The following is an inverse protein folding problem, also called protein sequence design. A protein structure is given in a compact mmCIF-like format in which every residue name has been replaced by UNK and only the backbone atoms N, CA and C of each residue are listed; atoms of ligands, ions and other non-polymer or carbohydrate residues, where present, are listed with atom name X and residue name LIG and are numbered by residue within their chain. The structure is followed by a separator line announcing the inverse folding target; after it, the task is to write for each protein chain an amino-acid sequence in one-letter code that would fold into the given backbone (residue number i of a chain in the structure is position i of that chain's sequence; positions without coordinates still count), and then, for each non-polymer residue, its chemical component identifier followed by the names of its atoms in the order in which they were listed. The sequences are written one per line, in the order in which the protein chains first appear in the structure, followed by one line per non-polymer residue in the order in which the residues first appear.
data_IF_419849777502
#
_entry.id   IF_419849777502
#
_cell.length_a   1.000
_cell.length_b   1.000
_cell.length_c   1.000
_cell.angle_alpha   90.00
_cell.angle_beta   90.00
_cell.angle_gamma   90.00
#
_symmetry.space_group_name_H-M   'P 1'
#
loop_
_entity.id
_entity.type
_entity.pdbx_description
1 polymer ?
#
# COMPACT_ATOMS: atom_id res chain seq x y z
N UNK A 1 7.50 -1.58 -39.24
CA UNK A 1 7.35 -0.24 -39.73
C UNK A 1 5.99 -0.01 -38.83
N UNK A 2 5.75 0.82 -38.00
CA UNK A 2 3.93 1.12 -37.79
C UNK A 2 4.11 2.39 -39.24
N UNK A 3 3.04 2.40 -39.87
CA UNK A 3 2.27 3.21 -40.56
C UNK A 3 2.00 4.21 -39.63
N UNK A 4 2.15 5.53 -39.74
CA UNK A 4 1.76 6.90 -38.84
C UNK A 4 0.78 7.03 -39.60
N UNK A 5 -0.78 6.97 -38.65
CA UNK A 5 -1.98 7.68 -39.17
C UNK A 5 -1.31 9.06 -39.24
N UNK A 6 -1.08 9.46 -40.51
CA UNK A 6 -0.66 11.01 -40.80
C UNK A 6 -2.08 11.35 -41.81
N UNK A 7 -3.09 11.56 -41.49
CA UNK A 7 -4.28 12.18 -41.42
C UNK A 7 -4.77 13.00 -40.46
N UNK A 8 -4.96 13.93 -40.12
CA UNK A 8 -5.77 14.63 -39.17
C UNK A 8 -7.29 14.37 -39.69
N UNK A 9 -7.85 13.12 -39.35
CA UNK A 9 -9.23 12.83 -39.29
C UNK A 9 -10.09 13.53 -37.53
N UNK A 10 -10.86 14.58 -38.35
CA UNK A 10 -11.74 15.00 -37.05
C UNK A 10 -12.63 14.16 -36.80
N UNK A 11 -12.40 13.65 -35.88
CA UNK A 11 -13.50 12.27 -35.30
C UNK A 11 -14.34 12.70 -34.68
N UNK A 12 -15.83 13.01 -34.67
CA UNK A 12 -16.89 14.10 -33.65
C UNK A 12 -17.18 12.56 -32.85
N UNK A 13 -17.17 11.34 -32.58
CA UNK A 13 -17.72 10.25 -32.18
C UNK A 13 -16.69 9.38 -31.90
N UNK A 14 -17.01 8.58 -30.47
CA UNK A 14 -16.01 7.09 -30.03
C UNK A 14 -16.08 6.24 -30.91
N UNK A 15 -17.56 6.11 -32.06
CA UNK A 15 -17.71 4.84 -32.91
C UNK A 15 -17.06 4.86 -33.94
N UNK A 16 -16.90 6.34 -34.61
CA UNK A 16 -15.87 6.49 -35.79
C UNK A 16 -14.49 6.42 -35.20
N UNK A 17 -13.97 6.52 -34.07
CA UNK A 17 -12.37 6.32 -33.90
C UNK A 17 -12.25 4.93 -33.55
N UNK A 18 -13.16 4.20 -33.22
CA UNK A 18 -13.00 2.77 -33.31
C UNK A 18 -13.32 2.21 -34.44
N UNK A 19 -13.87 2.64 -35.19
CA UNK A 19 -13.88 1.89 -37.15
C UNK A 19 -12.75 2.53 -37.77
N UNK A 20 -12.26 3.70 -37.44
CA UNK A 20 -10.57 3.79 -37.73
C UNK A 20 -9.50 2.81 -37.33
N UNK A 21 -9.99 2.75 -35.92
CA UNK A 21 -8.74 2.11 -35.12
C UNK A 21 -9.01 0.51 -35.85
N UNK A 22 -9.91 -0.27 -35.99
CA UNK A 22 -10.38 -1.38 -36.63
C UNK A 22 -9.65 -1.72 -38.03
N UNK A 23 -10.37 -0.48 -38.92
CA UNK A 23 -9.71 -0.64 -40.30
C UNK A 23 -8.41 -0.71 -40.41
N UNK A 24 -7.45 0.43 -39.39
CA UNK A 24 -6.26 0.15 -39.32
C UNK A 24 -5.11 -0.80 -38.96
N UNK A 25 -5.80 -1.90 -38.58
CA UNK A 25 -5.51 -3.12 -37.79
C UNK A 25 -5.10 -3.87 -39.02
N UNK A 26 -3.43 -4.65 -38.88
CA UNK A 26 -3.19 -5.50 -39.82
C UNK A 26 -4.19 -6.45 -40.30
N UNK A 27 -4.00 -6.79 -41.25
CA UNK A 27 -5.07 -8.23 -42.08
C UNK A 27 -4.03 -9.06 -41.53
N UNK A 28 -4.68 -10.01 -40.51
CA UNK A 28 -4.28 -11.30 -40.10
C UNK A 28 -3.16 -12.21 -41.13
N UNK A 29 -3.41 -12.06 -42.47
CA UNK A 29 -2.84 -12.67 -43.52
C UNK A 29 -1.46 -12.43 -43.51
N UNK A 30 -1.26 -10.64 -43.14
CA UNK A 30 -0.11 -10.02 -43.63
C UNK A 30 1.09 -9.98 -42.21
N UNK A 31 0.83 -11.18 -41.41
CA UNK A 31 1.71 -11.07 -40.34
C UNK A 31 2.28 -12.68 -40.00
N UNK A 32 3.47 -12.57 -40.18
CA UNK A 32 4.48 -14.10 -39.74
C UNK A 32 3.95 -14.26 -38.09
N UNK A 33 4.31 -15.94 -38.68
CA UNK A 33 3.39 -16.61 -37.47
C UNK A 33 4.01 -15.88 -35.74
N UNK A 34 2.87 -15.76 -35.66
CA UNK A 34 3.14 -15.38 -33.50
C UNK A 34 3.01 -14.15 -33.61
N UNK A 35 2.95 -12.81 -34.41
CA UNK A 35 3.28 -11.46 -33.66
C UNK A 35 1.80 -11.30 -33.51
N UNK A 36 1.60 -10.50 -32.05
CA UNK A 36 0.78 -9.82 -31.95
C UNK A 36 0.42 -7.94 -32.33
N UNK A 37 -1.42 -7.92 -32.56
CA UNK A 37 -1.09 -6.57 -32.22
C UNK A 37 -1.59 -6.32 -31.09
N UNK A 38 -1.38 -4.89 -30.35
CA UNK A 38 -1.10 -4.61 -28.91
C UNK A 38 -2.21 -3.51 -29.09
N UNK A 39 -3.31 -3.40 -28.34
CA UNK A 39 -4.31 -2.18 -28.27
C UNK A 39 -4.45 -1.51 -26.93
N UNK A 40 -3.78 -0.46 -26.87
CA UNK A 40 -3.34 0.09 -25.42
C UNK A 40 -5.14 1.55 -25.03
N UNK A 41 -5.83 1.26 -24.61
CA UNK A 41 -6.50 2.43 -24.18
C UNK A 41 -5.90 2.67 -22.66
N UNK A 42 -5.25 3.72 -22.55
CA UNK A 42 -3.98 4.35 -21.54
C UNK A 42 -5.32 5.13 -20.99
N UNK A 43 -5.47 5.77 -19.80
CA UNK A 43 -6.65 6.58 -18.56
C UNK A 43 -7.71 6.38 -18.99
N UNK A 44 -7.97 4.79 -19.12
CA UNK A 44 -9.68 4.73 -19.87
C UNK A 44 -10.48 5.82 -19.21
N UNK A 45 -10.57 5.89 -17.92
CA UNK A 45 -11.73 6.59 -16.55
C UNK A 45 -11.77 7.81 -17.48
N UNK A 46 -10.91 8.51 -17.92
CA UNK A 46 -10.69 9.77 -18.73
C UNK A 46 -11.39 9.87 -20.12
N UNK A 47 -11.74 9.08 -20.83
CA UNK A 47 -12.32 8.28 -22.05
C UNK A 47 -13.48 8.29 -21.71
N UNK A 48 -14.03 7.78 -20.89
CA UNK A 48 -15.52 7.13 -19.94
C UNK A 48 -16.05 8.48 -19.71
N UNK A 49 -14.75 9.69 -18.83
CA UNK A 49 -15.72 10.45 -18.41
C UNK A 49 -16.46 11.35 -18.87
N UNK A 50 -16.33 12.09 -20.25
CA UNK A 50 -17.22 13.12 -21.14
C UNK A 50 -18.24 11.87 -21.94
N UNK A 51 -18.19 10.78 -22.21
CA UNK A 51 -18.70 9.69 -23.19
C UNK A 51 -19.05 8.13 -22.19
N UNK A 52 -20.08 8.25 -21.69
CA UNK A 52 -20.21 6.88 -20.66
C UNK A 52 -20.29 5.55 -21.73
N UNK A 53 -20.78 6.33 -22.60
CA UNK A 53 -21.05 4.89 -24.22
C UNK A 53 -20.07 3.98 -24.75
N UNK A 54 -18.80 4.75 -24.42
CA UNK A 54 -17.70 4.19 -24.71
C UNK A 54 -17.33 2.68 -24.47
N UNK A 55 -17.50 2.55 -23.02
CA UNK A 55 -17.33 1.14 -22.69
C UNK A 55 -18.28 0.24 -23.62
N UNK A 56 -19.79 0.52 -23.92
CA UNK A 56 -20.69 -0.52 -24.71
C UNK A 56 -20.15 -0.47 -25.81
N UNK A 57 -19.31 0.76 -27.16
CA UNK A 57 -18.79 1.02 -28.16
C UNK A 57 -17.43 -0.26 -28.17
N UNK A 58 -17.00 -0.44 -26.71
CA UNK A 58 -15.70 -1.54 -27.13
C UNK A 58 -16.21 -2.35 -26.96
N UNK A 59 -17.22 -2.81 -26.13
CA UNK A 59 -17.91 -4.35 -25.90
C UNK A 59 -18.96 -4.41 -27.36
N UNK A 60 -19.23 -3.51 -28.15
CA UNK A 60 -19.75 -4.16 -29.25
C UNK A 60 -18.60 -4.54 -30.32
N UNK A 61 -17.43 -3.21 -30.54
CA UNK A 61 -16.49 -4.05 -31.41
C UNK A 61 -15.78 -5.30 -30.96
N UNK A 62 -15.47 -5.47 -30.06
CA UNK A 62 -14.99 -7.03 -29.39
C UNK A 62 -15.53 -8.10 -29.63
N UNK A 63 -17.53 -7.85 -29.24
CA UNK A 63 -18.11 -8.95 -29.58
C UNK A 63 -18.37 -9.09 -31.31
N UNK A 64 -18.18 -8.48 -32.18
CA UNK A 64 -18.23 -8.43 -33.55
C UNK A 64 -17.28 -8.95 -34.08
N UNK A 65 -16.16 -8.13 -34.16
CA UNK A 65 -15.05 -7.99 -35.03
C UNK A 65 -13.85 -8.72 -34.03
N UNK A 66 -13.23 -8.06 -32.95
CA UNK A 66 -12.26 -8.75 -32.17
C UNK A 66 -12.35 -9.76 -31.53
N UNK A 67 -12.80 -10.48 -30.94
CA UNK A 67 -12.77 -11.61 -30.12
C UNK A 67 -12.47 -12.61 -30.43
N UNK A 68 -12.55 -13.17 -32.17
CA UNK A 68 -12.29 -14.08 -32.76
C UNK A 68 -10.52 -14.05 -33.56
N UNK A 69 -9.89 -13.06 -33.19
CA UNK A 69 -9.40 -12.29 -33.88
C UNK A 69 -8.21 -12.51 -32.64
N UNK A 70 -7.71 -14.41 -32.84
CA UNK A 70 -6.03 -14.92 -32.29
C UNK A 70 -4.94 -13.84 -32.50
N UNK A 71 -5.32 -12.90 -32.92
CA UNK A 71 -3.68 -11.82 -33.01
C UNK A 71 -3.62 -10.32 -32.34
N UNK A 72 -5.10 -10.11 -31.66
CA UNK A 72 -5.34 -9.48 -31.23
C UNK A 72 -5.39 -8.95 -29.45
N UNK A 73 -4.32 -8.09 -29.03
CA UNK A 73 -4.36 -8.33 -27.10
C UNK A 73 -4.94 -6.78 -26.92
N UNK A 74 -5.92 -6.76 -26.48
CA UNK A 74 -6.61 -5.64 -25.99
C UNK A 74 -6.53 -4.92 -24.39
N UNK A 75 -5.81 -3.82 -24.31
CA UNK A 75 -5.35 -3.74 -23.05
C UNK A 75 -6.25 -2.19 -22.56
N UNK A 76 -6.88 -2.19 -21.40
CA UNK A 76 -7.50 -1.32 -20.90
C UNK A 76 -6.72 -0.74 -19.81
N UNK A 77 -6.29 0.44 -19.44
CA UNK A 77 -5.79 1.16 -18.10
C UNK A 77 -6.43 2.22 -17.82
N UNK A 78 -6.17 2.35 -16.55
CA UNK A 78 -6.68 3.30 -15.86
C UNK A 78 -5.96 3.63 -14.26
N UNK A 79 -6.09 5.00 -13.94
CA UNK A 79 -5.62 5.19 -12.75
C UNK A 79 -6.68 4.80 -11.36
N UNK A 80 -7.74 5.40 -11.94
CA UNK A 80 -8.92 5.41 -11.07
C UNK A 80 -9.33 3.75 -10.92
N UNK A 81 -8.95 3.25 -9.27
CA UNK A 81 -8.96 1.79 -8.87
C UNK A 81 -11.05 1.67 -9.18
N UNK A 82 -11.76 2.56 -8.30
CA UNK A 82 -13.16 2.67 -8.17
C UNK A 82 -13.39 2.97 -9.66
N UNK A 83 -13.41 3.19 -10.48
CA UNK A 83 -13.99 3.34 -11.81
C UNK A 83 -13.37 2.09 -12.34
N UNK A 84 -12.82 1.21 -12.31
CA UNK A 84 -12.18 0.09 -13.14
C UNK A 84 -13.10 -0.86 -12.45
N UNK A 85 -13.26 -1.12 -10.90
CA UNK A 85 -13.62 -2.22 -10.51
C UNK A 85 -15.13 -1.99 -10.27
N UNK A 86 -15.42 -0.57 -10.68
CA UNK A 86 -17.69 -0.18 -10.56
C UNK A 86 -17.76 -0.09 -11.68
N UNK A 87 -17.01 0.24 -12.77
CA UNK A 87 -17.66 0.43 -13.87
C UNK A 87 -17.38 -0.52 -15.03
N UNK A 88 -15.68 -0.59 -15.29
CA UNK A 88 -15.43 -1.81 -16.38
C UNK A 88 -15.57 -3.09 -15.56
N UNK A 89 -15.03 -3.25 -14.53
CA UNK A 89 -15.35 -4.99 -14.37
C UNK A 89 -16.41 -5.16 -12.92
N UNK A 90 -17.26 -4.74 -12.69
CA UNK A 90 -18.78 -4.96 -12.12
C UNK A 90 -19.38 -5.75 -13.09
N UNK A 91 -20.61 -6.58 -12.37
CA UNK A 91 -21.45 -7.16 -13.25
C UNK A 91 -22.04 -6.36 -14.36
N UNK A 92 -23.01 -5.09 -13.74
CA UNK A 92 -23.62 -4.47 -14.40
C UNK A 92 -23.27 -3.52 -15.65
N UNK A 93 -21.28 -4.02 -15.85
CA UNK A 93 -20.54 -3.31 -16.94
C UNK A 93 -21.00 -4.54 -18.25
N UNK A 94 -20.95 -3.59 -19.31
CA UNK A 94 -20.80 -4.38 -21.20
C UNK A 94 -20.10 -4.86 -20.67
N UNK A 95 -18.94 -5.16 -20.58
CA UNK A 95 -17.61 -5.63 -20.48
C UNK A 95 -17.06 -6.58 -19.45
N UNK A 96 -18.18 -6.56 -18.63
CA UNK A 96 -18.43 -7.85 -17.56
C UNK A 96 -18.21 -9.51 -18.64
N UNK A 97 -17.13 -10.35 -18.12
CA UNK A 97 -17.07 -11.32 -18.82
C UNK A 97 -16.11 -11.84 -19.86
N UNK A 98 -16.10 -10.36 -20.17
CA UNK A 98 -15.19 -9.99 -21.42
C UNK A 98 -13.68 -10.54 -21.23
N UNK A 99 -13.06 -10.38 -19.95
CA UNK A 99 -11.63 -10.21 -19.64
C UNK A 99 -11.34 -11.46 -19.77
N UNK A 100 -9.81 -11.39 -20.24
CA UNK A 100 -8.83 -12.93 -20.17
C UNK A 100 -8.15 -12.61 -18.88
N UNK A 101 -7.76 -11.57 -18.43
CA UNK A 101 -7.02 -11.36 -17.45
C UNK A 101 -7.31 -9.86 -16.91
N UNK A 102 -7.00 -9.65 -15.39
CA UNK A 102 -7.25 -8.40 -14.91
C UNK A 102 -5.55 -8.66 -13.97
N UNK A 103 -4.88 -7.48 -13.55
CA UNK A 103 -3.83 -7.14 -13.32
C UNK A 103 -4.10 -5.38 -12.20
N UNK A 104 -3.66 -6.12 -10.69
CA UNK A 104 -3.56 -4.66 -10.46
C UNK A 104 -2.11 -4.39 -9.55
N UNK A 105 -1.89 -3.12 -9.81
CA UNK A 105 -0.10 -2.99 -9.91
C UNK A 105 -0.30 -2.44 -8.58
N UNK A 106 0.26 -2.96 -7.69
CA UNK A 106 0.93 -3.03 -6.41
C UNK A 106 1.76 -2.16 -6.04
N UNK A 107 1.68 -1.05 -5.13
CA UNK A 107 2.83 -0.36 -4.55
C UNK A 107 4.28 -1.35 -4.83
N UNK A 108 5.63 -1.03 -5.12
CA UNK A 108 6.59 -2.05 -4.77
C UNK A 108 7.24 -2.02 -3.29
N UNK A 109 7.69 -3.18 -3.26
CA UNK A 109 8.26 -3.67 -1.74
C UNK A 109 9.39 -2.88 -1.55
N UNK A 110 10.04 -3.06 -0.71
CA UNK A 110 11.48 -2.56 -0.04
C UNK A 110 12.43 -2.71 -1.21
N UNK A 111 12.60 -3.73 -1.82
CA UNK A 111 13.72 -4.75 -2.48
C UNK A 111 13.62 -3.21 -3.32
N UNK A 112 12.21 -3.48 -4.27
CA UNK A 112 12.32 -2.55 -5.94
C UNK A 112 12.20 -1.07 -5.21
N UNK A 113 11.92 -1.05 -3.89
CA UNK A 113 12.10 0.33 -3.97
C UNK A 113 13.12 1.28 -3.65
N UNK A 114 14.10 0.04 -3.31
CA UNK A 114 15.47 0.43 -3.18
C UNK A 114 16.38 0.82 -4.60
N UNK A 115 15.81 0.23 -5.63
CA UNK A 115 16.55 0.28 -6.53
C UNK A 115 16.16 2.01 -7.34
N UNK A 116 15.00 2.74 -6.99
CA UNK A 116 15.18 4.05 -7.13
C UNK A 116 15.81 5.02 -6.16
N UNK A 117 16.91 4.50 -5.12
CA UNK A 117 17.74 5.16 -4.79
C UNK A 117 18.85 4.64 -4.45
N UNK A 118 19.97 4.44 -5.41
CA UNK A 118 20.52 3.19 -5.24
C UNK A 118 21.71 3.56 -4.14
N UNK A 119 21.50 5.67 -4.68
CA UNK A 119 23.39 5.84 -3.62
C UNK A 119 22.68 6.15 -2.05
N UNK A 120 21.60 5.43 -1.72
CA UNK A 120 21.85 5.27 0.19
C UNK A 120 21.87 3.92 0.49
N UNK A 121 21.91 4.30 1.78
CA UNK A 121 22.57 2.97 2.58
C UNK A 121 21.02 2.51 2.91
N UNK A 122 21.04 0.92 3.41
CA UNK A 122 19.84 0.31 3.67
C UNK A 122 19.25 0.87 4.76
N UNK A 123 19.59 1.52 5.48
CA UNK A 123 18.37 2.01 6.38
C UNK A 123 18.03 3.64 6.08
N UNK A 124 18.48 4.22 5.46
CA UNK A 124 18.01 5.54 4.72
C UNK A 124 17.02 5.25 3.96
N UNK A 125 17.55 4.04 3.11
CA UNK A 125 16.48 3.43 1.97
C UNK A 125 15.00 3.30 2.14
N UNK A 126 15.03 2.33 3.63
CA UNK A 126 14.27 1.72 4.85
C UNK A 126 13.12 3.40 5.12
N UNK A 127 13.70 4.53 5.26
CA UNK A 127 13.25 5.68 6.41
C UNK A 127 12.74 6.48 4.65
N UNK A 128 12.60 6.22 3.57
CA UNK A 128 12.15 7.10 2.13
C UNK A 128 11.36 5.66 2.42
N UNK A 129 11.39 4.97 2.57
CA UNK A 129 9.75 4.00 1.96
C UNK A 129 9.07 3.67 3.24
N UNK A 130 9.13 3.93 4.58
CA UNK A 130 8.56 3.95 5.61
C UNK A 130 7.64 5.87 5.56
N UNK A 131 8.42 6.45 4.87
CA UNK A 131 7.49 7.98 4.95
C UNK A 131 6.91 8.19 3.26
N UNK A 132 6.78 6.90 2.60
CA UNK A 132 6.14 7.54 1.29
C UNK A 132 5.50 5.58 0.46
N UNK A 133 6.15 4.89 0.99
CA UNK A 133 5.76 3.35 0.64
C UNK A 133 6.66 3.46 -0.88
N UNK A 134 6.14 2.46 -1.46
CA UNK A 134 6.42 2.12 -2.74
C UNK A 134 5.84 2.83 -4.22
N UNK A 135 5.16 3.88 -4.31
CA UNK A 135 5.14 4.74 -5.36
C UNK A 135 6.01 4.92 -6.24
N UNK A 136 6.23 4.83 -6.93
CA UNK A 136 7.30 5.21 -8.17
C UNK A 136 8.35 6.63 -8.04
N UNK A 137 6.47 7.19 -8.41
CA UNK A 137 6.88 9.12 -8.39
C UNK A 137 7.41 9.63 -6.70
N UNK A 138 7.12 8.83 -6.02
CA UNK A 138 7.01 9.47 -4.37
C UNK A 138 8.49 8.94 -3.73
N UNK A 139 9.25 7.76 -4.25
CA UNK A 139 10.41 7.51 -4.45
C UNK A 139 11.56 8.02 -4.86
N UNK A 140 11.42 8.86 -6.25
CA UNK A 140 12.22 9.27 -7.22
C UNK A 140 12.26 11.04 -6.49
N UNK A 141 11.01 11.42 -5.99
CA UNK A 141 10.99 12.75 -5.29
C UNK A 141 11.41 12.76 -4.17
N UNK A 142 11.38 12.24 -3.24
CA UNK A 142 12.05 11.32 -1.92
C UNK A 142 13.89 10.90 -1.82
N UNK A 143 14.12 10.04 -2.78
CA UNK A 143 14.93 9.81 -2.81
C UNK A 143 16.36 10.84 -3.58
N UNK A 144 15.80 11.95 -4.01
CA UNK A 144 16.46 12.64 -4.72
C UNK A 144 17.23 13.93 -3.73
N UNK A 145 18.56 14.04 -3.74
CA UNK A 145 19.54 14.97 -3.06
C UNK A 145 20.23 13.72 -2.21
N UNK A 146 20.39 14.77 -0.93
CA UNK A 146 21.82 14.12 -0.58
C UNK A 146 21.23 13.54 0.66
N UNK A 147 20.38 13.56 1.45
CA UNK A 147 20.18 12.93 2.81
C UNK A 147 18.34 13.09 2.98
N UNK A 148 18.13 11.35 3.33
CA UNK A 148 16.64 11.83 3.63
C UNK A 148 15.72 12.58 4.35
N UNK A 149 16.82 13.40 5.28
CA UNK A 149 15.83 14.53 6.07
C UNK A 149 15.80 15.87 5.49
N UNK A 150 17.03 16.24 4.65
CA UNK A 150 16.69 16.79 3.47
C UNK A 150 15.64 17.00 2.58
N UNK A 151 15.52 15.77 1.80
CA UNK A 151 14.78 15.19 0.94
C UNK A 151 12.88 15.60 1.83
N UNK A 152 13.07 15.23 2.73
CA UNK A 152 11.54 15.37 3.52
C UNK A 152 11.11 16.45 4.00
N UNK A 153 12.25 17.58 4.38
CA UNK A 153 11.87 18.79 5.01
C UNK A 153 11.21 19.25 3.90
N UNK A 154 12.57 19.51 2.09
CA UNK A 154 12.41 20.04 1.18
C UNK A 154 10.52 19.79 0.44
N UNK A 155 10.47 18.59 0.48
CA UNK A 155 9.12 18.03 0.20
C UNK A 155 8.03 18.01 0.81
N UNK A 156 7.89 17.96 1.76
CA UNK A 156 6.73 18.08 2.64
C UNK A 156 6.86 19.62 3.22
N UNK A 157 7.51 20.19 3.75
CA UNK A 157 7.16 21.02 4.89
C UNK A 157 7.74 22.90 4.24
N UNK A 158 7.27 23.02 2.82
CA UNK A 158 7.24 24.19 2.61
C UNK A 158 5.57 24.61 1.83
N UNK A 159 5.19 25.80 1.67
CA UNK A 159 4.33 25.89 0.91
C UNK A 159 4.26 25.37 -0.43
N UNK A 160 5.27 25.38 -1.36
CA UNK A 160 5.45 24.93 -2.64
C UNK A 160 5.91 23.39 -2.50
N UNK A 161 6.01 22.40 -1.15
CA UNK A 161 6.73 21.27 -1.67
C UNK A 161 5.57 20.62 -2.31
N UNK A 162 5.77 19.26 -3.05
CA UNK A 162 5.19 18.38 -3.68
C UNK A 162 3.95 17.78 -2.63
N UNK A 163 4.59 17.55 -1.96
CA UNK A 163 3.60 16.79 -1.28
C UNK A 163 2.59 17.54 0.05
N UNK A 164 2.69 18.72 -0.18
CA UNK A 164 2.07 19.88 0.89
C UNK A 164 0.48 19.42 0.25
N UNK A 165 0.31 19.74 -0.98
CA UNK A 165 -0.78 19.32 -1.21
C UNK A 165 -1.66 17.60 -1.99
N UNK A 166 -0.67 17.34 -1.92
CA UNK A 166 -1.05 15.86 -3.35
C UNK A 166 -1.93 14.70 -2.04
N UNK A 167 -2.14 14.64 -0.98
CA UNK A 167 -3.33 14.17 -0.56
C UNK A 167 -4.72 14.63 -1.04
N UNK A 168 -4.99 15.79 -1.17
CA UNK A 168 -5.99 16.29 -1.45
C UNK A 168 -6.34 15.60 -2.94
N UNK A 169 -5.31 16.01 -3.67
CA UNK A 169 -5.88 15.40 -5.05
C UNK A 169 -5.42 13.83 -5.22
N UNK A 170 -4.98 13.01 -4.90
CA UNK A 170 -5.85 11.56 -4.24
C UNK A 170 -6.56 11.56 -4.15
N UNK A 171 -7.14 11.81 -2.96
CA UNK A 171 -8.52 11.79 -2.79
C UNK A 171 -9.44 12.02 -3.44
N UNK A 172 -9.31 13.28 -4.33
CA UNK A 172 -10.37 13.99 -5.08
C UNK A 172 -10.65 13.34 -6.12
N UNK A 173 -9.32 12.34 -6.96
CA UNK A 173 -9.51 11.69 -7.99
C UNK A 173 -9.95 10.18 -7.81
N UNK A 174 -10.01 9.59 -6.73
CA UNK A 174 -10.38 8.91 -6.27
C UNK A 174 -11.60 8.30 -5.89
N UNK A 175 -12.22 9.42 -5.13
CA UNK A 175 -13.47 9.31 -4.47
C UNK A 175 -14.33 10.49 -4.78
N UNK A 176 -15.60 10.24 -4.85
CA UNK A 176 -16.34 11.39 -4.28
C UNK A 176 -16.68 11.93 -3.32
N UNK A 177 -16.47 13.00 -3.23
CA UNK A 177 -16.93 13.88 -1.61
C UNK A 177 -16.20 13.28 -0.60
N UNK A 178 -14.40 13.84 -0.64
CA UNK A 178 -13.27 13.78 -0.22
C UNK A 178 -13.37 13.99 1.13
N UNK A 179 -14.32 14.68 1.78
CA UNK A 179 -14.36 15.12 3.48
C UNK A 179 -14.52 14.40 3.96
N UNK A 180 -15.44 13.47 4.11
CA UNK A 180 -15.59 12.43 4.85
C UNK A 180 -14.29 10.80 5.06
N UNK A 181 -13.83 10.94 3.74
CA UNK A 181 -12.61 10.25 4.05
C UNK A 181 -11.70 11.00 4.48
N UNK A 182 -11.52 12.29 4.35
CA UNK A 182 -10.29 13.08 5.09
C UNK A 182 -10.31 12.94 6.56
N UNK A 183 -11.69 12.81 7.38
CA UNK A 183 -11.52 12.77 8.28
C UNK A 183 -11.49 11.91 9.41
N UNK A 184 -11.72 10.61 8.23
CA UNK A 184 -11.68 9.31 8.72
C UNK A 184 -9.98 8.66 8.82
N UNK A 185 -9.61 9.22 7.41
CA UNK A 185 -8.33 9.10 7.56
C UNK A 185 -7.24 9.81 8.65
N UNK A 186 -7.44 11.10 9.08
CA UNK A 186 -7.29 11.90 9.92
C UNK A 186 -7.06 11.14 11.64
N UNK A 187 -8.33 10.63 12.04
CA UNK A 187 -8.25 9.71 12.98
C UNK A 187 -7.84 8.52 12.72
N UNK A 188 -7.55 7.63 12.11
CA UNK A 188 -6.81 6.51 11.44
C UNK A 188 -5.58 7.24 11.64
N UNK A 189 -4.65 8.21 11.40
CA UNK A 189 -3.66 8.19 11.45
C UNK A 189 -3.31 8.47 12.96
N UNK A 190 -3.72 8.90 14.17
CA UNK A 190 -3.54 8.91 14.89
C UNK A 190 -3.36 7.46 15.55
N UNK A 191 -4.46 6.44 15.43
CA UNK A 191 -4.23 5.07 15.86
C UNK A 191 -5.55 4.71 15.40
N UNK A 192 -5.15 2.59 15.52
CA UNK A 192 -6.33 2.10 14.83
C UNK A 192 -7.57 2.33 15.63
N UNK A 193 -8.60 2.16 15.05
CA UNK A 193 -9.92 2.41 15.23
C UNK A 193 -11.17 1.38 15.65
N UNK A 194 -12.54 1.42 16.12
CA UNK A 194 -13.48 0.71 15.74
C UNK A 194 -14.17 1.45 15.30
N UNK A 195 -15.27 1.28 14.68
CA UNK A 195 -16.40 1.87 14.21
C UNK A 195 -17.54 2.96 14.74
N UNK A 196 -17.44 2.43 16.18
CA UNK A 196 -17.88 3.43 17.03
C UNK A 196 -16.76 4.58 17.88
N UNK A 197 -15.62 4.36 17.68
CA UNK A 197 -14.78 5.23 17.86
C UNK A 197 -14.88 5.94 17.28
N UNK A 198 -14.60 5.69 15.78
CA UNK A 198 -14.81 6.42 14.31
C UNK A 198 -16.07 7.69 14.27
N UNK A 199 -17.23 7.12 15.18
CA UNK A 199 -18.44 7.28 14.85
C UNK A 199 -18.21 8.81 15.79
N UNK A 200 -17.67 8.56 17.01
CA UNK A 200 -17.64 9.53 18.03
C UNK A 200 -16.90 10.26 17.72
N UNK A 201 -15.77 9.80 17.43
CA UNK A 201 -14.69 11.21 16.79
C UNK A 201 -14.98 12.31 15.72
N UNK A 202 -15.66 11.25 14.24
CA UNK A 202 -15.57 12.09 13.43
C UNK A 202 -17.71 12.97 13.40
N UNK A 203 -18.77 12.27 13.88
CA UNK A 203 -20.13 12.69 13.87
C UNK A 203 -20.55 12.25 12.62
N UNK A 204 -19.82 11.16 12.15
CA UNK A 204 -20.44 10.49 11.04
C UNK A 204 -21.12 8.97 11.58
N UNK A 205 -22.23 8.90 10.93
CA UNK A 205 -23.38 7.84 11.58
C UNK A 205 -22.42 6.35 11.12
N UNK A 206 -22.30 5.50 11.62
CA UNK A 206 -22.03 4.30 11.91
C UNK A 206 -21.90 3.62 10.34
N UNK A 207 -23.39 3.55 10.27
CA UNK A 207 -23.58 2.58 8.55
C UNK A 207 -23.06 3.71 7.35
N UNK A 208 -22.70 4.93 7.49
CA UNK A 208 -22.08 5.48 6.34
C UNK A 208 -20.55 4.79 6.60
N UNK A 209 -20.04 4.97 7.77
CA UNK A 209 -18.79 4.92 8.02
C UNK A 209 -17.93 3.33 7.69
N UNK A 210 -19.08 2.31 7.24
CA UNK A 210 -18.61 1.17 7.09
C UNK A 210 -18.48 1.50 5.35
N UNK A 211 -19.31 2.14 4.76
CA UNK A 211 -19.33 2.45 3.39
C UNK A 211 -18.20 3.23 3.01
N UNK A 212 -17.60 4.08 3.74
CA UNK A 212 -16.33 4.90 3.40
C UNK A 212 -15.36 3.98 3.77
N UNK A 213 -14.81 3.45 4.58
CA UNK A 213 -14.44 2.55 4.93
C UNK A 213 -13.85 1.09 4.33
N UNK A 214 -14.91 0.51 3.47
CA UNK A 214 -15.07 -0.41 1.97
C UNK A 214 -14.46 0.69 1.47
N UNK A 215 -14.33 1.54 1.08
CA UNK A 215 -14.07 2.00 0.04
C UNK A 215 -12.54 2.33 -0.09
N UNK A 216 -12.63 3.06 1.25
CA UNK A 216 -10.72 3.29 1.39
C UNK A 216 -10.04 2.07 1.41
N UNK A 217 -10.50 0.52 2.15
CA UNK A 217 -10.14 -0.43 1.97
C UNK A 217 -9.40 -1.23 0.01
N UNK A 218 -11.00 -1.17 -0.76
CA UNK A 218 -10.88 -0.85 -1.97
C UNK A 218 -9.16 -0.33 -2.75
N UNK A 219 -9.26 0.74 -2.47
CA UNK A 219 -8.31 1.79 -2.42
C UNK A 219 -6.58 1.45 -2.31
N UNK A 220 -6.71 0.49 -0.92
CA UNK A 220 -5.89 0.24 -0.34
C UNK A 220 -5.54 0.90 1.27
N UNK A 221 -5.86 1.95 1.24
CA UNK A 221 -5.47 3.34 2.29
C UNK A 221 -5.81 2.74 3.61
N UNK A 222 -6.84 2.43 4.17
CA UNK A 222 -7.30 1.28 4.83
C UNK A 222 -7.02 -0.21 5.18
N UNK A 223 -6.96 -0.98 6.26
CA UNK A 223 -6.87 -2.41 6.51
C UNK A 223 -7.73 -2.50 7.64
N UNK A 224 -8.74 -3.69 7.64
CA UNK A 224 -9.68 -3.99 8.64
C UNK A 224 -8.34 -5.28 9.27
N UNK A 225 -8.15 -4.88 10.46
CA UNK A 225 -7.64 -5.21 11.61
C UNK A 225 -8.37 -6.00 12.94
N UNK A 226 -7.99 -6.94 12.82
CA UNK A 226 -8.20 -8.19 14.10
C UNK A 226 -7.32 -8.59 14.66
N UNK A 227 -7.40 -9.30 15.95
CA UNK A 227 -6.07 -9.98 16.32
C UNK A 227 -6.21 -11.40 16.26
N UNK A 228 -4.62 -11.91 15.86
CA UNK A 228 -4.49 -13.42 15.35
C UNK A 228 -5.55 -14.39 16.41
N UNK A 229 -6.39 -14.68 15.54
CA UNK A 229 -6.71 -15.99 16.60
C UNK A 229 -8.29 -15.38 16.68
N UNK A 230 -8.78 -14.06 16.63
CA UNK A 230 -9.92 -13.70 16.87
C UNK A 230 -10.95 -13.90 15.78
N UNK A 231 -12.16 -14.75 16.32
CA UNK A 231 -13.46 -14.66 15.08
C UNK A 231 -13.41 -13.56 13.83
N UNK A 232 -13.56 -13.67 12.94
CA UNK A 232 -14.10 -12.67 11.82
C UNK A 232 -15.35 -11.90 12.28
N UNK A 233 -15.72 -12.60 12.98
CA UNK A 233 -16.58 -10.91 13.37
C UNK A 233 -16.60 -10.60 14.92
N UNK A 234 -15.14 -10.60 15.30
CA UNK A 234 -14.73 -10.23 16.67
C UNK A 234 -15.19 -8.70 16.75
N UNK A 235 -15.91 -8.36 17.87
CA UNK A 235 -16.19 -6.80 18.15
C UNK A 235 -14.87 -6.21 18.67
N UNK A 236 -13.55 -6.89 18.43
CA UNK A 236 -12.37 -5.92 18.40
C UNK A 236 -11.89 -5.71 17.28
N UNK A 237 -12.77 -5.78 16.76
CA UNK A 237 -12.40 -5.42 14.66
C UNK A 237 -12.05 -3.31 14.89
N UNK A 238 -10.61 -3.52 14.39
CA UNK A 238 -10.05 -2.16 14.27
C UNK A 238 -9.73 -1.93 12.71
N UNK A 239 -9.91 -0.37 12.16
CA UNK A 239 -9.24 -0.27 11.33
C UNK A 239 -7.83 0.42 11.36
N UNK A 240 -6.88 0.27 10.60
CA UNK A 240 -5.71 1.52 10.49
C UNK A 240 -5.60 2.00 9.03
N UNK A 241 -4.81 2.80 9.30
CA UNK A 241 -4.13 3.77 8.24
C UNK A 241 -3.44 2.97 7.70
N UNK A 242 -3.34 2.27 6.39
CA UNK A 242 -1.86 1.03 5.84
C UNK A 242 -0.79 2.16 4.75
N UNK A 243 -1.39 3.10 3.94
CA UNK A 243 -0.82 3.90 3.28
C UNK A 243 0.38 4.67 4.41
N UNK A 244 1.57 4.32 3.62
CA UNK A 244 2.81 4.87 4.32
C UNK A 244 2.88 6.69 4.22
N UNK A 245 2.42 7.31 2.82
CA UNK A 245 2.34 8.74 2.50
C UNK A 245 1.51 9.61 3.44
N UNK A 246 0.15 8.46 3.38
CA UNK A 246 -1.12 9.66 3.94
C UNK A 246 -0.62 9.39 5.30
N UNK A 247 -0.34 8.49 6.08
CA UNK A 247 0.37 7.97 7.44
C UNK A 247 1.42 9.35 7.97
N UNK A 248 2.28 9.63 7.04
CA UNK A 248 2.92 10.49 7.25
C UNK A 248 2.53 12.17 6.82
N UNK A 249 1.49 12.20 6.12
CA UNK A 249 0.95 13.70 5.69
C UNK A 249 -0.08 14.06 6.65
N UNK A 250 -0.99 12.91 7.18
CA UNK A 250 -1.81 13.47 8.24
C UNK A 250 -0.97 13.38 9.82
N UNK A 251 0.25 12.84 9.92
CA UNK A 251 0.80 12.90 11.53
C UNK A 251 1.42 14.13 10.97
N UNK A 252 2.36 14.42 10.51
CA UNK A 252 3.18 15.40 10.59
C UNK A 252 2.93 16.80 9.32
N UNK A 253 2.45 16.67 8.23
CA UNK A 253 2.31 17.84 7.44
C UNK A 253 0.69 18.48 7.73
N UNK A 254 -0.39 18.04 7.77
CA UNK A 254 -1.93 18.18 8.04
C UNK A 254 -1.97 18.75 9.60
N UNK A 255 -1.64 18.44 10.70
CA UNK A 255 -1.32 19.19 11.55
C UNK A 255 -0.51 20.75 11.65
N UNK A 256 0.23 20.72 10.96
CA UNK A 256 1.64 21.83 10.91
C UNK A 256 1.05 22.88 9.45
N UNK A 257 -0.10 22.28 8.36
CA UNK A 257 -0.49 23.08 7.18
C UNK A 257 -0.01 24.88 7.57
N UNK A 258 -0.79 25.25 8.67
CA UNK A 258 -0.55 26.62 8.74
C UNK A 258 0.70 27.09 9.01
N UNK A 259 1.49 26.65 9.94
CA UNK A 259 2.61 26.70 10.49
C UNK A 259 3.71 27.14 8.57
N UNK A 260 3.39 26.13 8.02
CA UNK A 260 4.15 25.55 6.69
C UNK A 260 3.61 26.84 6.12
N UNK A 261 2.77 27.46 6.15
CA UNK A 261 2.35 28.72 5.05
C UNK A 261 2.87 29.78 5.31
N UNK A 262 2.89 29.92 7.01
CA UNK A 262 3.82 31.19 7.27
C UNK A 262 5.44 31.26 7.42
N UNK A 263 5.83 29.97 6.94
CA UNK A 263 7.04 29.45 6.71
C UNK A 263 7.65 30.00 5.21
N UNK A 264 8.22 30.75 4.87
CA UNK A 264 8.30 31.16 3.22
C UNK A 264 9.79 29.98 2.96
N UNK A 265 10.34 29.87 3.67
CA UNK A 265 11.94 28.99 3.48
C UNK A 265 11.66 27.66 3.35
N UNK A 266 10.57 27.51 4.38
CA UNK A 266 9.79 25.51 4.45
C UNK A 266 9.80 25.77 6.21
N UNK A 267 10.00 24.36 6.60
CA UNK A 267 10.64 24.11 8.05
C UNK A 267 11.47 22.52 7.47
N UNK A 268 12.60 22.84 8.66
CA UNK A 268 13.67 22.17 8.84
C UNK A 268 12.55 20.78 9.15
N UNK A 269 13.58 19.38 8.75
CA UNK A 269 12.97 18.32 9.77
C UNK A 269 13.11 18.11 11.11
N UNK A 270 13.95 19.13 11.89
CA UNK A 270 13.87 19.09 13.25
C UNK A 270 12.60 19.93 14.22
N UNK A 271 11.93 20.55 13.10
CA UNK A 271 11.15 21.82 13.55
C UNK A 271 9.82 21.42 13.31
N UNK A 272 9.52 20.73 11.92
CA UNK A 272 8.37 19.66 11.12
C UNK A 272 8.30 18.28 12.09
N UNK A 273 9.07 17.46 12.28
CA UNK A 273 8.96 16.24 13.16
C UNK A 273 9.94 15.66 13.86
N UNK A 274 11.46 16.24 14.08
CA UNK A 274 12.40 16.19 15.24
C UNK A 274 12.21 14.46 15.74
N UNK A 275 12.47 14.44 17.22
CA UNK A 275 12.09 13.08 18.30
C UNK A 275 11.14 12.47 17.62
N UNK A 276 9.89 13.21 16.80
CA UNK A 276 8.35 12.43 16.43
C UNK A 276 8.54 11.21 15.56
N UNK A 277 9.92 11.18 14.84
CA UNK A 277 10.43 10.36 13.42
C UNK A 277 10.39 9.04 14.06
N UNK A 278 10.93 8.65 15.22
CA UNK A 278 12.09 7.40 15.64
C UNK A 278 10.40 6.70 16.45
N UNK A 279 9.54 7.38 16.62
CA UNK A 279 7.89 6.78 17.35
C UNK A 279 7.46 6.55 16.33
N UNK A 280 7.02 7.04 15.03
CA UNK A 280 6.53 7.12 13.72
C UNK A 280 7.16 5.65 12.91
N UNK A 281 8.50 6.11 12.67
CA UNK A 281 9.02 4.91 11.78
C UNK A 281 9.00 3.49 12.63
N UNK A 282 8.95 3.73 13.58
CA UNK A 282 8.74 2.39 14.52
C UNK A 282 7.39 1.64 14.46
N UNK A 283 6.23 2.35 14.22
CA UNK A 283 4.73 1.87 14.06
C UNK A 283 5.09 1.55 12.37
N UNK A 284 5.59 2.14 11.27
CA UNK A 284 5.36 1.68 9.81
C UNK A 284 6.55 0.87 10.09
N UNK A 285 7.59 0.96 10.57
CA UNK A 285 8.46 -0.75 10.35
C UNK A 285 7.93 -1.79 11.01
N UNK A 286 6.70 -2.00 11.48
CA UNK A 286 6.15 -3.16 12.27
C UNK A 286 5.03 -3.48 11.25
N UNK A 287 4.14 -2.04 10.62
CA UNK A 287 3.54 -2.78 9.11
C UNK A 287 4.99 -2.95 8.00
N UNK A 288 5.97 -2.98 7.75
CA UNK A 288 6.54 -3.04 6.84
C UNK A 288 7.11 -4.71 6.87
N UNK A 289 7.21 -5.28 8.12
CA UNK A 289 7.62 -6.57 8.35
C UNK A 289 6.42 -7.33 8.28
N UNK A 290 5.46 -7.10 8.57
CA UNK A 290 3.96 -7.57 8.19
C UNK A 290 3.80 -7.88 6.92
N UNK A 291 4.02 -6.83 5.73
CA UNK A 291 4.31 -7.13 4.65
C UNK A 291 5.32 -7.80 4.22
N UNK A 292 6.32 -7.89 4.94
CA UNK A 292 7.26 -8.81 4.19
C UNK A 292 7.47 -10.12 4.84
N UNK A 293 6.01 -10.33 5.76
CA UNK A 293 6.11 -12.21 6.71
C UNK A 293 7.00 -13.38 5.53
N UNK A 294 6.62 -13.09 4.52
CA UNK A 294 6.99 -13.97 3.52
C UNK A 294 8.81 -14.50 3.56
N UNK A 295 9.03 -13.34 3.37
CA UNK A 295 10.30 -13.03 3.60
C UNK A 295 11.08 -13.58 4.85
N UNK A 296 10.40 -13.20 5.79
CA UNK A 296 10.84 -12.99 7.73
C UNK A 296 10.04 -15.33 7.37
N UNK A 297 9.62 -15.51 6.96
CA UNK A 297 9.54 -16.84 6.86
C UNK A 297 10.53 -17.94 6.27
N UNK A 298 10.66 -17.19 5.25
CA UNK A 298 12.00 -17.97 4.45
C UNK A 298 13.12 -17.67 4.87
N UNK A 299 13.89 -16.92 5.69
CA UNK A 299 15.33 -16.29 6.52
C UNK A 299 15.17 -17.16 7.57
N UNK A 300 13.93 -17.50 8.19
CA UNK A 300 14.00 -18.31 9.59
C UNK A 300 14.02 -19.66 9.14
N UNK A 301 13.62 -20.32 7.60
CA UNK A 301 14.11 -21.58 7.25
C UNK A 301 12.48 -22.16 7.29
N UNK A 302 11.25 -21.51 7.05
CA UNK A 302 10.16 -21.54 6.78
C UNK A 302 9.50 -21.00 5.71
N UNK A 303 8.88 -21.85 4.99
CA UNK A 303 8.23 -21.79 3.81
C UNK A 303 6.69 -21.84 4.04
N UNK A 304 6.18 -21.00 2.83
CA UNK A 304 4.26 -21.07 2.67
C UNK A 304 3.85 -20.29 4.05
N UNK A 305 3.77 -19.12 3.95
CA UNK A 305 2.86 -18.50 4.89
C UNK A 305 1.31 -18.82 4.66
N UNK A 306 0.99 -19.10 5.35
CA UNK A 306 -0.78 -19.13 5.80
C UNK A 306 -1.45 -17.63 6.14
N UNK A 307 -1.37 -17.15 7.22
CA UNK A 307 -1.95 -15.91 7.41
C UNK A 307 -0.37 -14.97 8.41
N UNK A 308 -0.70 -13.46 8.37
CA UNK A 308 0.08 -12.56 9.00
C UNK A 308 -0.95 -11.56 9.58
N UNK A 309 -0.60 -11.22 10.76
CA UNK A 309 -1.48 -10.66 11.59
C UNK A 309 -0.20 -9.96 12.98
N UNK A 310 -1.41 -9.16 13.89
CA UNK A 310 -0.77 -8.92 15.05
C UNK A 310 -1.88 -9.67 15.87
N UNK A 311 -1.18 -9.40 17.18
CA UNK A 311 -1.69 -9.86 18.28
C UNK A 311 -2.28 -9.01 19.89
N UNK A 312 -2.93 -8.95 19.81
CA UNK A 312 -3.48 -7.92 21.33
C UNK A 312 -4.33 -8.44 22.18
N UNK A 313 -4.20 -8.18 23.10
CA UNK A 313 -4.83 -8.11 24.92
C UNK A 313 -4.77 -7.31 25.40
N UNK A 314 -6.40 -6.70 25.67
CA UNK A 314 -6.71 -5.40 26.51
C UNK A 314 -6.05 -5.94 28.16
N UNK A 315 -5.32 -5.07 28.60
CA UNK A 315 -5.41 -5.47 30.28
C UNK A 315 -6.82 -5.41 30.93
N UNK A 316 -6.47 -6.55 31.57
CA UNK A 316 -8.01 -7.21 32.60
C UNK A 316 -7.72 -7.36 34.11
N UNK A 317 -8.23 -7.20 35.24
CA UNK A 317 -7.83 -7.47 36.55
C UNK A 317 -7.13 -9.05 36.55
N UNK A 318 -7.29 -9.79 35.78
CA UNK A 318 -6.85 -11.40 35.63
C UNK A 318 -5.96 -11.16 34.74
N UNK A 319 -5.68 -10.36 34.10
CA UNK A 319 -4.49 -10.52 32.55
C UNK A 319 -4.20 -9.52 32.27
N UNK A 320 -2.65 -9.11 32.05
CA UNK A 320 -1.67 -8.41 31.50
C UNK A 320 -2.30 -7.96 30.12
N UNK A 321 -2.11 -6.67 29.77
CA UNK A 321 -1.84 -6.15 28.41
C UNK A 321 -0.67 -7.24 27.85
N UNK A 322 -1.06 -7.49 26.66
CA UNK A 322 -0.42 -7.99 25.73
C UNK A 322 -0.13 -7.67 24.08
N UNK A 323 0.75 -7.52 23.76
CA UNK A 323 0.86 -6.60 22.02
C UNK A 323 1.94 -7.47 21.38
N UNK A 324 2.02 -8.40 20.59
CA UNK A 324 3.11 -8.73 19.61
C UNK A 324 2.94 -7.87 17.89
N UNK A 325 3.97 -7.42 18.01
CA UNK A 325 3.83 -6.77 16.46
C UNK A 325 3.29 -7.24 15.23
N UNK A 326 4.00 -8.65 15.11
CA UNK A 326 3.52 -9.61 14.05
C UNK A 326 3.80 -10.77 14.21
N UNK A 327 2.77 -11.73 13.86
CA UNK A 327 2.55 -12.74 13.96
C UNK A 327 2.65 -14.06 12.91
N UNK A 328 3.10 -14.63 12.27
CA UNK A 328 3.05 -15.26 10.87
C UNK A 328 2.82 -17.02 11.49
N UNK A 329 1.50 -17.66 10.95
CA UNK A 329 1.55 -19.15 10.51
C UNK A 329 2.30 -19.42 9.31
N UNK A 330 3.18 -20.73 9.21
CA UNK A 330 3.45 -21.00 8.50
C UNK A 330 2.84 -22.67 8.37
N UNK A 331 2.86 -23.04 6.94
CA UNK A 331 2.76 -24.18 6.47
C UNK A 331 2.84 -25.56 7.21
N UNK A 332 4.29 -25.73 7.48
CA UNK A 332 4.71 -26.32 8.39
C UNK A 332 4.19 -26.82 10.28
N UNK A 333 3.39 -25.83 10.49
CA UNK A 333 2.81 -25.55 12.25
C UNK A 333 3.57 -24.86 12.36
N UNK A 334 4.53 -24.07 11.90
CA UNK A 334 5.80 -23.01 12.92
C UNK A 334 4.29 -21.59 12.88
N UNK A 335 4.14 -21.00 14.14
CA UNK A 335 3.74 -19.47 14.50
C UNK A 335 5.20 -18.97 14.69
N UNK A 336 5.52 -17.75 13.92
CA UNK A 336 6.77 -16.82 14.33
C UNK A 336 5.86 -16.11 15.18
N UNK A 337 6.40 -15.58 16.32
CA UNK A 337 6.02 -14.55 17.01
C UNK A 337 7.37 -13.41 16.87
N UNK A 338 7.15 -12.38 16.22
CA UNK A 338 8.06 -11.44 15.99
C UNK A 338 7.85 -10.23 16.99
N UNK A 339 9.20 -9.55 17.41
CA UNK A 339 8.87 -8.45 17.88
C UNK A 339 9.98 -7.20 16.59
N UNK A 340 9.37 -6.12 16.42
CA UNK A 340 10.55 -5.55 15.87
C UNK A 340 10.83 -4.15 16.07
N UNK A 341 11.63 -3.88 16.13
CA UNK A 341 12.62 -2.95 16.73
C UNK A 341 13.26 -2.24 15.62
N UNK A 342 12.91 -0.65 15.58
CA UNK A 342 13.52 0.30 15.00
C UNK A 342 14.52 1.28 15.52
N UNK A 343 15.41 1.41 14.44
CA UNK A 343 16.46 2.57 15.16
C UNK A 343 17.59 2.55 14.43
N UNK A 344 18.74 2.79 14.36
CA UNK A 344 20.29 2.84 14.14
C UNK A 344 20.87 2.09 14.55
N UNK A 345 20.37 1.71 16.11
CA UNK A 345 21.56 1.28 17.57
C UNK A 345 21.34 -0.07 17.12
N UNK A 346 22.38 -1.01 17.85
CA UNK A 346 21.72 -2.21 18.23
C UNK A 346 21.39 -2.81 18.88
N UNK A 347 19.71 -3.58 18.65
CA UNK A 347 18.70 -4.21 19.51
C UNK A 347 19.87 -4.62 20.30
N UNK A 348 19.72 -4.59 21.90
CA UNK A 348 19.41 -5.24 23.32
C UNK A 348 18.93 -6.62 23.79
N UNK A 349 19.85 -7.21 24.59
CA UNK A 349 18.93 -8.19 25.31
C UNK A 349 17.46 -8.08 26.03
N UNK A 350 17.23 -6.57 26.56
CA UNK A 350 15.74 -6.49 27.18
C UNK A 350 14.76 -6.58 25.83
N UNK A 351 15.01 -6.17 24.70
CA UNK A 351 13.69 -6.79 23.54
C UNK A 351 13.63 -8.44 23.11
N UNK A 352 15.28 -9.03 23.65
CA UNK A 352 14.71 -10.64 23.95
C UNK A 352 13.51 -10.89 25.14
N UNK A 353 14.10 -10.67 26.18
CA UNK A 353 13.32 -11.05 27.42
C UNK A 353 11.73 -10.27 27.03
N UNK A 354 11.33 -9.09 26.55
CA UNK A 354 10.25 -8.68 26.39
C UNK A 354 9.58 -9.90 25.17
N UNK A 355 9.88 -10.28 24.16
CA UNK A 355 9.65 -11.21 23.60
C UNK A 355 9.36 -12.13 23.72
N UNK A 356 10.20 -13.12 24.49
CA UNK A 356 10.10 -14.19 25.47
C UNK A 356 8.38 -14.00 26.22
N UNK A 357 8.36 -12.95 26.96
CA UNK A 357 6.91 -12.43 27.63
C UNK A 357 6.05 -12.45 26.38
N UNK A 358 6.14 -11.69 25.59
CA UNK A 358 4.69 -11.60 24.57
C UNK A 358 4.64 -12.94 24.39
N UNK A 359 5.48 -14.10 23.82
CA UNK A 359 5.29 -15.25 23.41
C UNK A 359 4.48 -16.45 24.09
N UNK A 360 5.12 -16.15 25.78
CA UNK A 360 4.46 -16.87 26.53
C UNK A 360 2.88 -16.86 26.74
N UNK A 361 2.40 -15.41 26.82
CA UNK A 361 1.00 -14.96 26.74
C UNK A 361 0.84 -15.39 25.72
N UNK A 362 0.77 -15.46 24.42
CA UNK A 362 0.11 -15.85 22.91
C UNK A 362 -0.91 -17.02 23.20
N UNK A 363 -1.97 -16.93 22.87
CA UNK A 363 -2.87 -18.26 22.72
C UNK A 363 -2.77 -18.84 21.76
N UNK A 364 -2.10 -19.87 21.80
CA UNK A 364 -1.34 -20.52 20.68
C UNK A 364 -2.41 -21.73 20.57
N UNK A 365 -3.95 -21.75 20.28
CA UNK A 365 -4.90 -22.90 20.50
C UNK A 365 -5.08 -23.74 19.43
N UNK A 366 -3.93 -23.40 18.04
CA UNK A 366 -3.82 -24.69 17.30
C UNK A 366 -2.48 -25.68 17.46
N UNK A 367 -1.58 -25.33 18.88
CA UNK A 367 -0.49 -26.26 19.47
C UNK A 367 0.49 -26.12 18.40
N UNK A 368 0.55 -25.01 17.55
CA UNK A 368 1.65 -25.09 16.46
C UNK A 368 3.44 -24.85 17.57
N UNK A 369 4.40 -25.20 16.80
CA UNK A 369 5.69 -24.82 17.15
C UNK A 369 5.60 -23.39 16.87
N UNK A 370 6.30 -22.95 18.69
CA UNK A 370 6.65 -21.33 18.78
C UNK A 370 7.87 -20.89 18.42
N UNK A 371 7.95 -20.36 17.17
CA UNK A 371 9.47 -19.56 16.93
C UNK A 371 9.61 -18.31 16.75
N UNK A 372 10.65 -17.47 17.90
CA UNK A 372 10.71 -16.71 18.46
C UNK A 372 11.28 -15.89 17.27
N UNK A 373 11.58 -14.51 16.46
CA UNK A 373 11.95 -13.82 15.93
C UNK A 373 12.04 -12.52 16.31
N UNK A 374 12.94 -11.68 16.58
CA UNK A 374 13.27 -10.19 16.13
C UNK A 374 13.81 -9.75 14.73
N UNK A 375 12.93 -8.51 14.75
CA UNK A 375 13.32 -7.96 13.73
C UNK A 375 13.86 -6.69 13.50
N UNK A 376 15.34 -6.27 13.19
CA UNK A 376 15.78 -4.94 13.82
C UNK A 376 16.38 -4.58 12.96
N UNK A 377 16.09 -3.10 12.71
CA UNK A 377 16.54 -2.45 11.84
C UNK A 377 18.23 -2.06 11.78
N UNK A 378 18.72 -2.04 13.16
CA UNK A 378 19.75 -1.66 13.55
C UNK A 378 20.87 -2.53 13.55
N UNK A 379 20.03 -3.73 13.45
CA UNK A 379 21.15 -4.68 13.35
C UNK A 379 20.73 -5.31 15.22
N UNK A 380 21.55 -6.28 15.39
CA UNK A 380 21.51 -6.73 17.23
C UNK A 380 22.93 -6.94 17.53
N UNK A 381 22.84 -6.26 19.15
CA UNK A 381 23.99 -7.06 19.95
C UNK A 381 25.00 -8.28 20.08
N UNK A 382 26.07 -8.43 19.74
CA UNK A 382 26.24 -9.83 20.36
C UNK A 382 26.48 -11.13 21.25
N UNK A 383 25.91 -9.98 21.91
CA UNK A 383 24.73 -10.68 22.99
C UNK A 383 23.66 -11.28 22.69
N UNK A 384 22.87 -10.75 21.81
CA UNK A 384 21.61 -11.35 21.39
C UNK A 384 21.93 -12.22 20.22
N UNK A 385 23.13 -12.25 19.48
CA UNK A 385 23.23 -13.16 18.75
C UNK A 385 23.79 -14.79 19.14
N UNK A 386 24.13 -14.17 20.35
CA UNK A 386 24.64 -15.91 21.29
C UNK A 386 23.07 -16.20 21.62
N UNK A 387 21.76 -16.30 21.76
CA UNK A 387 20.33 -16.16 21.67
C UNK A 387 20.42 -17.56 21.14
N UNK A 388 20.18 -18.47 21.22
CA UNK A 388 19.93 -19.43 20.28
C UNK A 388 18.28 -19.96 20.28
N UNK A 389 17.40 -19.50 20.90
CA UNK A 389 16.12 -19.80 20.58
C UNK A 389 15.39 -18.46 19.99
N UNK A 390 16.14 -17.62 19.59
CA UNK A 390 15.56 -16.13 18.91
C UNK A 390 15.96 -15.92 17.36
N UNK A 391 15.39 -16.39 16.44
CA UNK A 391 16.08 -15.70 15.19
C UNK A 391 16.06 -14.60 15.00
N UNK A 392 17.23 -14.14 13.88
CA UNK A 392 16.99 -12.40 13.46
C UNK A 392 16.87 -12.32 12.60
N UNK A 393 16.65 -11.63 12.13
CA UNK A 393 16.29 -10.75 10.88
C UNK A 393 16.81 -9.08 10.86
N UNK A 394 17.13 -9.13 9.70
CA UNK A 394 17.43 -7.30 9.57
C UNK A 394 17.15 -7.09 8.62
N UNK A 395 17.25 -5.25 7.94
CA UNK A 395 16.86 -4.58 7.28
C UNK A 395 17.57 -5.24 5.71
N UNK A 396 18.54 -6.01 6.07
CA UNK A 396 19.57 -6.24 4.45
C UNK A 396 18.91 -7.78 3.90
N UNK A 397 17.95 -8.52 5.40
CA UNK A 397 17.09 -9.49 4.90
C UNK A 397 15.92 -9.33 4.16
N UNK A 398 15.49 -8.44 4.82
CA UNK A 398 13.89 -7.57 4.25
C UNK A 398 14.10 -7.15 2.80
N UNK A 399 15.51 -7.15 2.32
CA UNK A 399 16.00 -6.16 1.04
C UNK A 399 15.95 -7.89 0.00
N UNK A 400 15.93 -8.95 0.43
CA UNK A 400 16.66 -9.72 -0.07
C UNK A 400 14.62 -10.48 -1.78
#
# INVERSE_FOLDING_TARGET
MATPLTSRVAVGEWEEALTLLDRSLPAIRDRGKGRKTVVVFDEFQWMCAGCPEVISDIQRFWDQRWKDRGDLFLVLCGSSISFMLGDVLARKSPLFGRRTRSFKLEPFRLREAALFIPNRNPFEAAEVYLACGGIPKYLEIMGAGRSFHAALARECFSPTAYFFDEVRFVLSEQLKEPDHYFRLLEQLAIRAQGVRELEEATGIPSGQIMFYLERLQILGFVARHIPMNAARNSKTVRYRLEDYFLRLYFTFIHPQRERIRRAPGGLSFEQAVGAGWDAYAGRAFEQLAREHADIIAEQTGHGGVLAVGSYWQKRTVRKHGVQIDVVVQCQDRTTLVCECKWGRGKTGVDAVAALRRQAAAYPNAERNTVQLVLVAAGGVTDAVRREKDVAIVTLDDLRK
#
